data_IF_355901532753
#
_entry.id   IF_355901532753
#
_cell.length_a   1.000
_cell.length_b   1.000
_cell.length_c   1.000
_cell.angle_alpha   90.00
_cell.angle_beta   90.00
_cell.angle_gamma   90.00
#
_symmetry.space_group_name_H-M   'P 1'
#
loop_
_entity.id
_entity.type
_entity.pdbx_description
1 polymer ?
#
# COMPACT_ATOMS: atom_id res chain seq x y z
N UNK A 1 27.76 3.82 17.71
CA UNK A 1 27.03 3.54 16.53
C UNK A 1 26.14 4.06 17.56
N UNK A 2 25.00 5.07 17.84
CA UNK A 2 24.52 5.39 18.81
C UNK A 2 23.10 4.86 18.04
N UNK A 3 22.67 3.74 19.04
CA UNK A 3 20.99 3.34 18.32
C UNK A 3 20.13 4.50 19.05
N UNK A 4 19.71 5.59 18.26
CA UNK A 4 18.40 6.76 18.88
C UNK A 4 17.53 5.54 19.11
N UNK A 5 17.13 5.26 20.08
CA UNK A 5 15.73 4.37 20.31
C UNK A 5 15.19 6.11 20.93
N UNK A 6 14.19 6.80 20.07
CA UNK A 6 13.58 7.58 20.20
C UNK A 6 12.30 6.86 21.07
N UNK A 7 12.65 7.01 22.24
CA UNK A 7 10.97 6.65 23.31
C UNK A 7 10.14 7.76 23.13
N UNK A 8 9.27 7.29 22.06
CA UNK A 8 8.04 7.98 21.23
C UNK A 8 6.97 7.45 22.74
N UNK A 9 6.76 8.29 23.79
CA UNK A 9 5.92 8.72 24.33
C UNK A 9 4.51 8.23 24.34
N UNK A 10 3.83 7.17 24.66
CA UNK A 10 2.28 7.00 24.58
C UNK A 10 1.41 8.12 25.37
N UNK A 11 0.89 8.79 24.74
CA UNK A 11 -0.58 9.36 24.89
C UNK A 11 -2.19 8.56 25.09
N UNK A 12 -2.68 8.66 26.31
CA UNK A 12 -3.71 8.17 26.45
C UNK A 12 -4.60 8.13 25.21
N UNK A 13 -4.81 7.39 24.80
CA UNK A 13 -5.09 6.75 23.39
C UNK A 13 -5.21 6.89 22.23
N UNK A 14 -3.37 7.18 21.89
CA UNK A 14 -2.77 6.23 21.20
C UNK A 14 -3.18 5.19 20.53
N UNK A 15 -2.88 4.75 18.50
CA UNK A 15 -3.50 3.62 18.10
C UNK A 15 -2.04 3.21 17.88
N UNK A 16 -1.50 2.05 18.40
CA UNK A 16 -0.63 1.53 17.57
C UNK A 16 -1.02 0.13 16.92
N UNK A 17 -0.43 0.39 16.00
CA UNK A 17 -0.52 -0.52 14.86
C UNK A 17 1.04 -1.64 14.74
N UNK A 18 1.43 -2.68 14.34
CA UNK A 18 2.20 -3.23 14.60
C UNK A 18 2.13 -4.16 13.14
N UNK A 19 2.72 -4.31 12.34
CA UNK A 19 3.03 -4.95 11.50
C UNK A 19 3.78 -6.25 10.97
N UNK A 20 4.08 -7.33 11.30
CA UNK A 20 4.90 -8.18 11.54
C UNK A 20 5.34 -8.83 10.41
N UNK A 21 6.38 -8.71 9.92
CA UNK A 21 7.21 -9.48 8.31
C UNK A 21 6.91 -10.99 8.30
N UNK A 22 6.10 -11.37 7.94
CA UNK A 22 6.20 -12.90 7.33
C UNK A 22 6.82 -13.70 6.11
N UNK A 23 7.08 -14.53 5.54
CA UNK A 23 7.92 -15.38 5.18
C UNK A 23 7.83 -14.54 3.88
N UNK A 24 6.96 -14.10 3.49
CA UNK A 24 6.36 -13.99 1.95
C UNK A 24 6.27 -12.46 1.94
N UNK A 25 7.13 -11.89 3.16
CA UNK A 25 7.50 -10.18 2.99
C UNK A 25 8.05 -9.75 1.77
N UNK A 26 9.22 -10.56 1.58
CA UNK A 26 9.97 -9.97 0.25
C UNK A 26 9.93 -10.73 -0.82
N UNK A 27 9.15 -10.01 -1.77
CA UNK A 27 9.12 -10.67 -2.98
C UNK A 27 10.18 -11.06 -3.56
N UNK A 28 10.76 -12.14 -4.86
CA UNK A 28 11.88 -11.92 -5.96
C UNK A 28 11.24 -11.09 -7.23
N UNK A 29 12.57 -10.25 -7.26
CA UNK A 29 12.30 -9.57 -8.66
C UNK A 29 13.13 -9.61 -9.54
N UNK A 30 13.27 -10.43 -10.85
CA UNK A 30 14.63 -11.00 -11.16
C UNK A 30 14.78 -9.37 -12.30
N UNK A 31 16.20 -9.53 -11.97
CA UNK A 31 16.85 -8.38 -12.89
C UNK A 31 17.48 -8.93 -13.93
N UNK A 32 18.54 -8.24 -14.67
CA UNK A 32 19.54 -8.73 -15.57
C UNK A 32 20.62 -9.49 -15.43
N UNK A 33 20.79 -10.69 -15.37
CA UNK A 33 21.70 -11.64 -15.68
C UNK A 33 21.90 -12.74 -13.92
N UNK A 34 20.06 -13.00 -14.43
CA UNK A 34 20.07 -13.74 -12.59
C UNK A 34 20.29 -13.31 -11.90
N UNK A 35 20.21 -11.93 -11.49
CA UNK A 35 20.21 -10.85 -10.32
C UNK A 35 19.12 -11.12 -10.06
N UNK A 36 18.54 -11.92 -8.69
CA UNK A 36 17.52 -11.26 -7.42
C UNK A 36 17.18 -9.78 -7.12
N UNK A 37 16.53 -8.57 -6.77
CA UNK A 37 16.48 -8.14 -5.86
C UNK A 37 15.44 -8.24 -5.28
N UNK A 38 15.30 -8.37 -4.13
CA UNK A 38 14.09 -8.37 -3.19
C UNK A 38 13.48 -7.24 -2.81
N UNK A 39 12.30 -7.73 -3.40
CA UNK A 39 11.49 -6.08 -2.99
C UNK A 39 10.07 -6.18 -2.24
N UNK A 40 10.12 -5.18 -1.22
CA UNK A 40 8.81 -5.07 -0.28
C UNK A 40 7.65 -4.56 -0.87
N UNK A 41 6.46 -5.16 -0.08
CA UNK A 41 5.21 -4.99 -0.75
C UNK A 41 4.79 -3.47 -0.59
N UNK A 42 3.87 -3.16 -1.58
CA UNK A 42 3.04 -1.30 -1.12
C UNK A 42 2.36 -1.93 0.17
N UNK A 43 2.36 -1.31 0.40
CA UNK A 43 1.04 -1.07 1.85
C UNK A 43 0.52 0.63 2.24
N UNK A 44 -1.27 0.30 1.94
CA UNK A 44 -1.82 1.12 2.88
C UNK A 44 -3.07 0.95 4.29
N UNK A 45 -2.43 1.54 4.68
CA UNK A 45 -3.53 1.61 6.14
C UNK A 45 -4.49 2.88 6.82
N UNK A 46 -5.74 2.65 6.65
CA UNK A 46 -6.77 3.41 7.11
C UNK A 46 -7.89 3.05 7.81
N UNK A 47 -8.56 3.80 8.05
CA UNK A 47 -9.66 3.32 9.34
C UNK A 47 -10.80 3.65 8.47
N UNK A 48 -11.92 3.07 8.96
CA UNK A 48 -13.24 2.88 8.66
C UNK A 48 -13.70 3.50 9.84
N UNK A 49 -15.17 4.08 9.74
CA UNK A 49 -16.27 3.55 10.91
C UNK A 49 -17.24 2.57 10.82
N UNK A 50 -18.14 2.19 11.75
CA UNK A 50 -18.78 1.00 11.62
C UNK A 50 -19.43 0.41 10.54
N UNK A 51 -19.84 1.05 9.78
CA UNK A 51 -20.88 0.90 8.41
C UNK A 51 -19.98 0.62 7.12
N UNK A 52 -18.34 1.20 7.45
CA UNK A 52 -18.10 1.17 6.37
C UNK A 52 -16.76 1.91 5.34
N UNK A 53 -17.15 3.23 6.17
CA UNK A 53 -17.12 4.56 5.45
C UNK A 53 -15.30 4.86 5.59
N UNK A 54 -14.89 5.17 4.86
CA UNK A 54 -13.46 5.50 5.09
C UNK A 54 -13.53 7.17 6.56
N UNK A 55 -12.35 6.89 6.37
CA UNK A 55 -12.34 7.89 7.74
C UNK A 55 -11.14 8.92 7.48
N UNK A 56 -10.03 8.15 7.24
CA UNK A 56 -8.71 8.90 7.41
C UNK A 56 -7.85 7.46 6.80
N UNK A 57 -6.82 7.85 6.34
CA UNK A 57 -5.19 7.27 5.92
C UNK A 57 -4.33 7.26 7.51
N UNK A 58 -3.81 6.50 7.66
CA UNK A 58 -3.14 6.20 8.80
C UNK A 58 -1.49 6.36 7.73
N UNK A 59 -1.26 5.59 6.88
CA UNK A 59 -0.33 5.16 6.81
C UNK A 59 -0.24 4.81 5.15
N UNK A 60 0.26 5.37 3.80
CA UNK A 60 0.49 4.76 2.56
C UNK A 60 1.89 4.93 2.30
N UNK A 61 2.45 3.74 1.60
CA UNK A 61 3.60 3.62 0.43
C UNK A 61 4.13 4.82 -0.17
N UNK A 62 5.12 5.34 -0.07
CA UNK A 62 5.32 6.65 -1.03
C UNK A 62 5.58 6.14 -2.07
N UNK A 63 5.78 5.47 -2.97
CA UNK A 63 5.09 5.30 -4.29
C UNK A 63 4.08 5.22 -4.71
N UNK A 64 2.95 4.83 -4.04
CA UNK A 64 1.84 4.63 -4.22
C UNK A 64 1.02 6.48 -3.88
N UNK A 65 1.70 6.55 -2.87
CA UNK A 65 1.43 8.25 -2.74
C UNK A 65 1.59 9.12 -3.83
N UNK A 66 2.55 9.04 -4.54
CA UNK A 66 3.18 10.36 -5.36
C UNK A 66 3.42 9.53 -6.81
N UNK A 67 2.95 8.36 -6.87
CA UNK A 67 3.17 7.97 -8.38
C UNK A 67 4.85 7.57 -8.50
N UNK A 68 5.42 8.00 -7.77
CA UNK A 68 7.04 7.90 -8.30
C UNK A 68 7.64 6.74 -8.93
N UNK A 69 7.22 5.88 -9.53
CA UNK A 69 7.54 4.71 -9.82
C UNK A 69 8.60 5.01 -10.67
N UNK A 70 9.50 4.10 -10.58
CA UNK A 70 11.16 3.78 -11.64
C UNK A 70 10.39 2.69 -12.55
N UNK A 71 10.92 2.90 -14.02
CA UNK A 71 10.76 1.90 -15.22
C UNK A 71 9.23 1.37 -15.27
N UNK A 72 7.82 1.79 -14.84
CA UNK A 72 6.88 1.97 -14.99
C UNK A 72 5.72 2.59 -16.26
N UNK A 73 6.58 2.99 -16.95
CA UNK A 73 6.21 4.17 -18.12
C UNK A 73 4.80 4.85 -17.57
N UNK A 74 3.92 4.80 -18.28
CA UNK A 74 2.67 5.72 -17.97
C UNK A 74 1.49 4.97 -17.11
N UNK A 75 2.06 3.08 -17.00
CA UNK A 75 0.91 2.58 -16.13
C UNK A 75 1.29 3.26 -14.68
N UNK A 76 0.14 3.49 -13.86
CA UNK A 76 -0.18 4.11 -12.47
C UNK A 76 -1.14 2.97 -11.48
N UNK A 77 -0.55 1.56 -12.08
CA UNK A 77 -0.81 0.73 -11.08
C UNK A 77 -1.51 0.48 -10.46
N UNK A 78 -3.03 0.83 -10.99
CA UNK A 78 -3.91 0.94 -10.55
C UNK A 78 -4.52 -0.68 -9.89
N UNK A 79 -4.44 -1.30 -10.01
CA UNK A 79 -4.35 -2.39 -9.44
C UNK A 79 -3.37 -3.03 -7.90
N UNK A 80 -2.82 -2.35 -7.68
CA UNK A 80 -1.45 -1.93 -6.58
C UNK A 80 -2.30 -2.02 -5.10
N UNK A 81 -3.24 -1.09 -5.04
CA UNK A 81 -3.78 -0.67 -3.59
C UNK A 81 -5.49 -0.37 -4.04
N UNK A 82 -5.79 -1.61 -4.88
CA UNK A 82 -7.71 -0.90 -5.15
C UNK A 82 -8.50 -0.59 -4.36
N UNK A 83 -8.54 -0.71 -3.07
CA UNK A 83 -9.07 -0.99 -1.74
C UNK A 83 -9.23 0.42 -1.22
N UNK A 84 -7.52 0.43 -0.90
CA UNK A 84 -7.76 1.64 -0.74
C UNK A 84 -7.92 3.00 -1.04
N UNK A 85 -7.51 3.00 -2.38
CA UNK A 85 -7.57 4.42 -3.22
C UNK A 85 -9.32 4.44 -3.50
N UNK A 86 -10.28 3.57 -3.52
CA UNK A 86 -11.32 3.13 -3.60
C UNK A 86 -12.20 3.72 -2.23
N UNK A 87 -12.00 3.15 -1.48
CA UNK A 87 -12.46 3.55 0.34
C UNK A 87 -12.16 4.95 0.19
N UNK A 88 -11.37 6.02 0.00
CA UNK A 88 -11.06 7.06 -0.20
C UNK A 88 -12.24 7.95 -0.71
N UNK A 89 -12.61 7.44 -1.99
CA UNK A 89 -13.47 8.17 -2.76
C UNK A 89 -13.03 9.60 -3.48
N UNK A 90 -11.84 9.46 -3.59
CA UNK A 90 -11.51 10.78 -4.80
C UNK A 90 -10.81 10.31 -5.91
N UNK A 91 -11.63 11.02 -6.78
CA UNK A 91 -11.57 10.55 -8.42
C UNK A 91 -11.12 11.81 -8.77
N UNK A 92 -9.75 11.44 -9.77
CA UNK A 92 -8.72 12.22 -10.09
C UNK A 92 -9.22 12.91 -11.67
N UNK A 93 -8.75 13.49 -12.45
CA UNK A 93 -9.15 13.42 -13.83
C UNK A 93 -9.00 12.86 -14.63
N UNK A 94 -7.97 11.81 -14.83
CA UNK A 94 -7.67 10.61 -15.12
C UNK A 94 -9.33 9.44 -15.35
N UNK A 95 -10.09 9.58 -14.51
CA UNK A 95 -11.45 8.42 -14.22
C UNK A 95 -10.60 7.93 -13.13
N UNK A 96 -9.41 7.80 -12.97
CA UNK A 96 -8.74 7.09 -11.25
C UNK A 96 -8.84 7.93 -9.92
N UNK A 97 -9.23 6.46 -9.12
CA UNK A 97 -8.90 6.66 -7.56
C UNK A 97 -7.69 6.86 -6.91
N UNK A 98 -6.68 6.71 -7.76
CA UNK A 98 -5.38 6.69 -7.20
C UNK A 98 -4.82 8.23 -7.07
N UNK A 99 -3.96 8.43 -6.77
CA UNK A 99 -2.97 10.01 -6.08
C UNK A 99 -2.38 10.06 -7.70
N UNK A 100 -2.11 11.06 -7.94
CA UNK A 100 -1.37 11.80 -9.64
C UNK A 100 0.29 12.39 -8.80
N UNK A 101 1.16 12.34 -10.02
CA UNK A 101 2.24 13.13 -9.84
C UNK A 101 1.86 14.43 -9.68
N UNK A 102 0.68 14.67 -10.33
CA UNK A 102 0.18 16.37 -10.05
C UNK A 102 -0.28 17.03 -8.61
N UNK A 103 -1.12 16.03 -8.10
CA UNK A 103 -1.67 15.68 -7.25
C UNK A 103 -1.55 15.10 -6.06
N UNK A 104 -0.39 14.68 -5.51
CA UNK A 104 0.15 13.37 -4.52
C UNK A 104 -0.60 13.49 -3.25
N UNK A 105 -1.18 11.89 -2.92
CA UNK A 105 -1.66 12.21 -1.73
C UNK A 105 -0.72 12.55 -0.22
N UNK A 106 -1.23 13.83 0.77
CA UNK A 106 -0.44 14.61 1.46
C UNK A 106 -1.27 13.97 2.99
N UNK A 107 -2.76 13.10 2.86
CA UNK A 107 -3.22 13.52 4.21
C UNK A 107 -3.29 12.29 5.14
N UNK A 108 -1.71 11.86 5.23
CA UNK A 108 -1.00 10.52 6.06
C UNK A 108 0.39 10.37 5.89
N UNK A 109 0.93 10.00 6.63
CA UNK A 109 2.36 9.59 6.78
C UNK A 109 2.49 8.82 5.42
N UNK A 110 3.32 9.26 5.19
CA UNK A 110 3.65 8.48 3.35
C UNK A 110 5.70 7.85 4.23
N UNK A 111 5.55 6.80 3.57
CA UNK A 111 7.23 6.13 3.80
C UNK A 111 8.10 5.36 2.88
N UNK A 112 8.86 5.11 2.87
CA UNK A 112 9.52 4.20 1.98
C UNK A 112 9.17 3.09 1.93
N UNK A 113 9.05 2.27 0.85
CA UNK A 113 8.35 0.68 0.74
C UNK A 113 9.74 -0.43 2.21
N UNK A 114 8.50 -1.01 3.22
CA UNK A 114 9.02 -1.35 3.87
C UNK A 114 10.00 -3.02 4.22
N UNK A 115 11.30 -2.80 4.20
CA UNK A 115 12.21 -3.88 3.96
C UNK A 115 11.63 -5.57 5.01
N UNK A 116 11.04 -4.72 6.25
CA UNK A 116 10.78 -5.10 7.51
C UNK A 116 9.51 -4.72 7.96
N UNK A 117 9.21 -5.37 8.82
CA UNK A 117 8.00 -5.11 9.71
C UNK A 117 8.16 -3.64 10.23
N UNK A 118 7.15 -3.24 10.53
CA UNK A 118 7.05 -1.83 11.42
C UNK A 118 5.93 -1.25 12.34
N UNK A 119 6.33 -0.62 13.11
CA UNK A 119 4.89 -0.07 14.14
C UNK A 119 4.40 1.62 13.14
N UNK A 120 3.38 2.21 13.18
CA UNK A 120 3.14 2.63 13.32
C UNK A 120 2.11 3.62 14.19
N UNK A 121 2.03 4.70 14.41
CA UNK A 121 1.28 5.00 15.67
C UNK A 121 0.24 6.12 15.54
N UNK A 122 -0.48 6.59 15.87
CA UNK A 122 -1.39 7.95 15.30
C UNK A 122 -2.78 7.95 16.69
N UNK A 123 -2.94 9.23 16.52
CA UNK A 123 -4.07 9.45 17.22
C UNK A 123 -5.31 9.49 16.76
N UNK A 124 -6.63 8.37 17.06
CA UNK A 124 -8.15 8.86 16.61
C UNK A 124 -8.29 9.85 16.92
N UNK A 125 -9.23 10.35 15.99
CA UNK A 125 -10.42 11.66 15.82
C UNK A 125 -10.57 11.75 17.36
N UNK A 126 -10.72 13.01 17.79
CA UNK A 126 -11.39 13.44 19.19
C UNK A 126 -12.86 12.82 19.27
N UNK A 127 -13.42 11.90 20.00
CA UNK A 127 -14.83 11.47 20.02
C UNK A 127 -15.07 10.14 18.92
N UNK A 128 -13.87 9.70 18.27
CA UNK A 128 -14.01 8.64 17.57
C UNK A 128 -13.57 7.26 18.76
N UNK A 129 -14.73 6.74 18.84
CA UNK A 129 -14.96 5.65 19.93
C UNK A 129 -15.01 4.05 19.43
N UNK A 130 -15.26 3.89 18.09
CA UNK A 130 -15.06 2.79 17.33
C UNK A 130 -14.65 3.09 15.95
N UNK A 131 -14.08 2.14 15.41
CA UNK A 131 -13.58 2.31 13.99
C UNK A 131 -12.73 0.87 13.83
N UNK A 132 -13.03 0.86 12.35
CA UNK A 132 -12.05 -0.54 11.65
C UNK A 132 -10.89 0.25 11.32
N UNK A 133 -9.55 -0.73 11.85
CA UNK A 133 -8.21 -0.62 10.91
C UNK A 133 -8.50 -1.57 10.22
N UNK A 134 -7.88 -1.17 8.41
CA UNK A 134 -7.83 -1.48 7.12
C UNK A 134 -6.36 -1.72 7.26
N UNK A 135 -5.63 -3.18 6.31
CA UNK A 135 -4.39 -2.72 5.52
C UNK A 135 -4.81 -3.76 4.74
N UNK A 136 -4.14 -2.37 3.68
CA UNK A 136 -4.08 -3.56 2.44
C UNK A 136 -2.49 -3.73 1.98
N UNK A 137 -1.98 -4.69 1.15
CA UNK A 137 -0.44 -5.15 0.83
C UNK A 137 -0.53 -5.86 -0.37
N UNK A 138 0.25 -5.57 -1.14
CA UNK A 138 0.79 -5.99 -2.49
C UNK A 138 1.97 -5.82 -2.94
N UNK A 139 2.54 -7.07 -3.44
CA UNK A 139 3.53 -6.81 -4.30
C UNK A 139 3.54 -6.22 -5.75
N UNK A 140 4.19 -5.82 -6.18
CA UNK A 140 4.62 -5.04 -7.84
C UNK A 140 5.44 -6.43 -8.50
N UNK A 141 4.69 -6.62 -9.40
CA UNK A 141 4.98 -7.42 -10.63
C UNK A 141 4.83 -8.79 -9.93
N UNK A 142 4.20 -9.59 -9.14
CA UNK A 142 4.13 -11.10 -8.57
C UNK A 142 3.19 -11.87 -9.60
N UNK A 143 3.78 -12.07 -10.70
CA UNK A 143 2.79 -13.07 -11.38
C UNK A 143 2.88 -14.63 -11.26
N UNK A 144 2.21 -15.38 -11.60
CA UNK A 144 2.27 -16.87 -11.21
C UNK A 144 1.15 -17.46 -12.68
N UNK A 145 0.69 -18.35 -12.23
CA UNK A 145 0.22 -19.46 -13.55
C UNK A 145 -1.22 -18.61 -13.33
N UNK A 146 -2.00 -18.37 -12.74
CA UNK A 146 -2.84 -17.56 -11.73
C UNK A 146 -3.47 -16.10 -12.68
N UNK A 147 -2.07 -15.21 -12.58
CA UNK A 147 -1.97 -14.37 -12.75
C UNK A 147 -0.78 -14.16 -13.87
N UNK A 148 -0.82 -14.43 -14.96
CA UNK A 148 0.12 -14.50 -15.61
C UNK A 148 1.19 -12.99 -16.00
N UNK A 149 1.62 -12.88 -16.90
CA UNK A 149 2.38 -11.57 -16.90
C UNK A 149 1.83 -11.32 -18.77
N UNK A 150 1.55 -12.43 -18.97
CA UNK A 150 1.26 -12.35 -20.79
C UNK A 150 -0.17 -11.86 -20.53
N UNK A 151 -1.30 -11.75 -19.49
CA UNK A 151 -2.57 -11.46 -19.53
C UNK A 151 -2.91 -9.98 -20.47
N UNK A 152 -3.76 -9.98 -21.33
CA UNK A 152 -4.11 -8.69 -22.10
C UNK A 152 -5.18 -8.24 -21.04
N UNK A 153 -5.31 -6.67 -21.80
CA UNK A 153 -6.81 -6.36 -20.66
C UNK A 153 -7.89 -6.78 -21.23
N UNK A 154 -8.65 -7.17 -20.56
CA UNK A 154 -10.12 -7.31 -20.73
C UNK A 154 -9.83 -8.94 -19.76
N UNK A 155 -8.81 -9.98 -19.88
CA UNK A 155 -8.43 -11.10 -19.27
C UNK A 155 -9.12 -11.07 -17.87
N UNK A 156 -9.62 -12.48 -17.33
CA UNK A 156 -10.06 -12.38 -15.63
C UNK A 156 -9.74 -11.62 -15.07
N UNK A 157 -8.31 -12.05 -15.14
CA UNK A 157 -6.72 -12.23 -14.42
C UNK A 157 -5.77 -11.29 -14.70
N UNK A 158 -5.90 -10.60 -15.90
CA UNK A 158 -5.41 -9.33 -16.07
C UNK A 158 -5.06 -8.19 -14.52
N UNK A 159 -3.48 -7.95 -14.99
CA UNK A 159 -3.13 -6.97 -13.71
C UNK A 159 -2.49 -6.19 -13.83
N UNK A 160 -2.71 -5.34 -14.82
CA UNK A 160 -1.69 -4.24 -15.89
C UNK A 160 -0.83 -4.16 -16.79
N UNK A 161 -0.52 -5.97 -16.73
CA UNK A 161 0.62 -6.16 -17.88
C UNK A 161 2.20 -6.38 -17.38
N UNK A 162 2.57 -5.83 -17.90
CA UNK A 162 3.90 -6.46 -17.58
C UNK A 162 4.58 -5.47 -16.46
N UNK A 163 3.73 -4.52 -16.31
CA UNK A 163 5.11 -3.67 -15.31
C UNK A 163 3.16 -3.70 -14.01
N UNK A 164 2.41 -4.67 -14.12
CA UNK A 164 1.49 -4.28 -13.64
C UNK A 164 2.07 -5.24 -11.57
N UNK A 165 0.59 -5.67 -10.93
CA UNK A 165 0.78 -6.24 -9.73
C UNK A 165 1.10 -7.66 -10.19
N UNK A 166 0.53 -8.38 -10.67
CA UNK A 166 0.29 -9.57 -10.88
C UNK A 166 -0.63 -9.96 -9.60
N UNK A 167 -0.58 -10.74 -8.55
CA UNK A 167 -1.53 -11.57 -7.61
C UNK A 167 -2.22 -10.31 -6.94
N UNK A 168 -3.63 -10.42 -6.76
CA UNK A 168 -4.39 -9.47 -5.74
C UNK A 168 -3.73 -9.20 -4.43
N UNK A 169 -4.18 -7.90 -4.23
CA UNK A 169 -3.86 -6.98 -2.89
C UNK A 169 -4.83 -8.41 -1.82
N UNK A 170 -3.68 -8.13 -0.65
CA UNK A 170 -4.79 -8.90 0.67
C UNK A 170 -5.16 -7.48 1.66
N UNK A 171 -6.21 -8.12 2.21
CA UNK A 171 -6.51 -7.05 2.87
C UNK A 171 -7.21 -8.22 4.39
N UNK A 172 -6.17 -6.89 5.42
CA UNK A 172 -6.59 -7.48 6.85
C UNK A 172 -7.66 -6.18 7.33
N UNK A 173 -8.23 -6.66 8.44
CA UNK A 173 -9.22 -5.73 9.20
C UNK A 173 -8.83 -6.04 10.73
N UNK A 174 -8.87 -5.32 11.26
CA UNK A 174 -9.03 -5.57 12.96
C UNK A 174 -10.16 -3.94 13.76
#
# INVERSE_FOLDING_TARGET
CSCNNDLVEYKKNDLKITLEKGESWLHDFPLFLGINKKNPPQIAIWLEDRDGNYLSTVYVTHKIATQSWQMAGKNRRKESLPHWSYSRGVKYDDGLYLPTKKEPFTDGLTGATPHDGFDVKMQPAEGLKQFRVKIEINHSTDFNDNYPKSAQEGDKNYSGGKEGSGQPAVIYAA
#
